data_IF_209864754560
#
_entry.id   IF_209864754560
#
_cell.length_a   1.000
_cell.length_b   1.000
_cell.length_c   1.000
_cell.angle_alpha   90.00
_cell.angle_beta   90.00
_cell.angle_gamma   90.00
#
_symmetry.space_group_name_H-M   'P 1'
#
loop_
_entity.id
_entity.type
_entity.pdbx_description
1 polymer ?
#
# COMPACT_ATOMS: atom_id res chain seq x y z
N UNK A 1 -53.55 2.14 38.57
CA UNK A 1 -53.95 2.36 36.72
C UNK A 1 -53.63 3.57 36.60
N UNK A 2 -52.79 3.91 35.31
CA UNK A 2 -53.11 3.73 34.11
C UNK A 2 -52.48 3.39 33.05
N UNK A 3 -51.91 2.40 32.54
CA UNK A 3 -51.02 2.06 31.61
C UNK A 3 -51.02 2.49 30.46
N UNK A 4 -49.50 2.83 29.76
CA UNK A 4 -49.19 2.51 28.11
C UNK A 4 -49.74 3.58 27.31
N UNK A 5 -49.32 3.97 26.47
CA UNK A 5 -48.48 4.12 24.46
C UNK A 5 -47.66 5.01 24.41
N UNK A 6 -46.08 4.81 24.33
CA UNK A 6 -45.99 4.43 22.95
C UNK A 6 -44.90 5.65 22.36
N UNK A 7 -43.89 6.34 22.58
CA UNK A 7 -43.49 6.64 21.12
C UNK A 7 -41.75 5.82 20.46
N UNK A 8 -42.06 4.59 20.04
CA UNK A 8 -40.49 4.12 19.36
C UNK A 8 -40.09 5.34 18.41
N UNK A 9 -38.67 6.18 18.61
CA UNK A 9 -38.23 7.05 17.43
C UNK A 9 -36.95 5.97 17.39
N UNK A 10 -37.27 5.18 16.60
CA UNK A 10 -36.25 4.59 15.98
C UNK A 10 -35.28 5.35 15.05
N UNK A 11 -34.07 4.98 15.00
CA UNK A 11 -32.99 4.54 13.98
C UNK A 11 -32.94 5.63 13.13
N UNK A 12 -32.60 6.48 12.36
CA UNK A 12 -31.85 6.86 11.45
C UNK A 12 -31.08 8.19 11.53
N UNK A 13 -30.01 7.93 11.91
CA UNK A 13 -28.70 8.60 11.39
C UNK A 13 -27.98 8.10 11.05
N UNK A 14 -28.42 7.87 9.89
CA UNK A 14 -27.40 7.12 8.44
C UNK A 14 -26.24 7.98 7.94
N UNK A 15 -25.04 7.30 9.06
CA UNK A 15 -24.03 8.53 8.83
C UNK A 15 -23.66 8.29 7.32
N UNK A 16 -23.66 10.10 6.65
CA UNK A 16 -23.22 10.11 6.03
C UNK A 16 -21.84 10.21 5.44
N UNK A 17 -21.10 8.73 5.49
CA UNK A 17 -19.57 8.76 5.26
C UNK A 17 -20.01 9.64 4.13
N UNK A 18 -19.35 11.00 3.90
CA UNK A 18 -18.19 11.92 3.51
C UNK A 18 -17.13 10.50 2.27
N UNK A 19 -17.87 10.15 1.37
CA UNK A 19 -16.39 9.62 0.42
C UNK A 19 -15.59 10.90 0.44
N UNK A 20 -14.88 11.02 1.03
CA UNK A 20 -13.69 11.92 0.94
C UNK A 20 -13.03 11.50 -0.35
N UNK A 21 -13.21 11.76 -1.51
CA UNK A 21 -12.42 11.52 -2.63
C UNK A 21 -10.78 11.89 -2.18
N UNK A 22 -9.93 10.76 -2.25
CA UNK A 22 -8.70 11.66 -1.37
C UNK A 22 -8.11 12.17 -2.78
N UNK A 23 -7.62 13.65 -2.46
CA UNK A 23 -6.91 14.78 -2.63
C UNK A 23 -5.52 14.32 -3.83
N UNK A 24 -5.26 14.80 -4.55
CA UNK A 24 -4.04 14.62 -5.17
C UNK A 24 -2.50 14.53 -4.46
N UNK A 25 -2.50 15.86 -3.24
CA UNK A 25 -1.97 15.07 -2.51
C UNK A 25 -2.15 14.00 -1.30
N UNK A 26 -2.76 13.71 -0.89
CA UNK A 26 -3.27 12.74 -0.26
C UNK A 26 -2.79 11.51 -0.95
N UNK A 27 -2.73 10.93 -2.09
CA UNK A 27 -2.04 10.11 -3.14
C UNK A 27 -0.85 10.43 -3.41
N UNK A 28 -0.32 11.44 -3.29
CA UNK A 28 1.34 11.75 -3.36
C UNK A 28 2.12 10.92 -2.40
N UNK A 29 1.43 11.60 -0.57
CA UNK A 29 1.85 11.00 0.40
C UNK A 29 1.90 9.75 0.58
N UNK A 30 0.81 9.08 0.02
CA UNK A 30 0.70 7.53 -0.01
C UNK A 30 1.74 6.82 -0.90
N UNK A 31 1.77 7.28 -1.99
CA UNK A 31 2.65 6.64 -2.78
C UNK A 31 4.64 6.52 -2.17
N UNK A 32 4.61 8.09 -1.81
CA UNK A 32 5.82 8.44 -0.94
C UNK A 32 6.01 7.40 0.14
N UNK A 33 5.08 7.42 0.91
CA UNK A 33 5.17 6.32 2.25
C UNK A 33 5.42 5.08 1.60
N UNK A 34 4.94 4.63 0.85
CA UNK A 34 5.35 2.49 0.01
C UNK A 34 6.40 2.65 -0.47
N UNK A 35 6.81 3.75 -1.02
CA UNK A 35 8.01 3.67 -1.65
C UNK A 35 9.48 3.26 -0.31
N UNK A 36 9.55 4.42 0.33
CA UNK A 36 10.30 4.47 1.81
C UNK A 36 10.13 3.22 2.21
N UNK A 37 8.74 2.72 2.94
CA UNK A 37 8.81 1.31 3.35
C UNK A 37 9.64 0.17 2.55
N UNK A 38 9.17 -0.03 1.36
CA UNK A 38 9.20 -0.97 0.36
C UNK A 38 10.95 -0.91 -0.17
N UNK A 39 11.36 0.54 0.13
CA UNK A 39 13.49 0.19 -0.30
C UNK A 39 13.59 -0.06 0.88
N UNK A 40 13.08 0.44 2.20
CA UNK A 40 13.68 -0.06 3.55
C UNK A 40 13.46 -1.50 3.79
N UNK A 41 12.66 -2.13 3.57
CA UNK A 41 12.37 -3.50 3.43
C UNK A 41 12.90 -4.26 2.78
N UNK A 42 13.62 -3.31 1.27
CA UNK A 42 14.36 -4.50 0.59
C UNK A 42 15.90 -3.97 0.91
N UNK A 43 16.50 -3.71 1.72
CA UNK A 43 17.88 -2.99 2.20
C UNK A 43 18.65 -4.23 2.38
N UNK A 44 17.99 -5.56 2.66
CA UNK A 44 18.94 -6.82 2.94
C UNK A 44 19.45 -7.14 1.33
N UNK A 45 18.69 -7.19 0.59
CA UNK A 45 18.50 -7.79 -0.77
C UNK A 45 19.19 -6.57 -2.00
N UNK A 46 18.40 -5.74 -2.02
CA UNK A 46 18.81 -4.47 -2.80
C UNK A 46 19.79 -3.38 -2.42
N UNK A 47 21.13 -3.15 -3.09
CA UNK A 47 21.76 -1.73 -2.78
C UNK A 47 21.52 -0.58 -3.14
N UNK A 48 21.14 0.39 -2.43
CA UNK A 48 20.51 1.52 -2.78
C UNK A 48 19.20 1.64 -4.10
N UNK A 49 18.13 0.60 -3.55
CA UNK A 49 16.94 0.01 -4.20
C UNK A 49 15.74 1.53 -4.63
N UNK A 50 15.73 1.47 -5.90
CA UNK A 50 14.76 2.71 -6.34
C UNK A 50 13.08 1.88 -6.61
N UNK A 51 12.30 1.90 -5.84
CA UNK A 51 10.82 1.97 -6.17
C UNK A 51 9.87 2.44 -7.16
N UNK A 52 9.79 1.93 -7.91
CA UNK A 52 8.36 1.77 -9.46
C UNK A 52 6.72 1.64 -8.28
N UNK A 53 6.54 2.46 -7.80
CA UNK A 53 4.80 2.29 -6.57
C UNK A 53 3.68 2.31 -7.48
N UNK A 54 2.88 1.44 -7.69
CA UNK A 54 1.29 1.93 -8.54
C UNK A 54 0.57 2.64 -7.79
N UNK A 55 0.28 3.70 -8.59
CA UNK A 55 0.02 4.74 -8.16
C UNK A 55 -1.45 4.84 -7.56
N UNK A 56 -2.22 3.58 -7.34
CA UNK A 56 -3.13 3.38 -6.56
C UNK A 56 -3.25 2.05 -5.29
N UNK A 57 -2.42 1.54 -6.00
CA UNK A 57 -2.21 0.41 -5.23
C UNK A 57 -3.50 -0.75 -5.41
N UNK A 58 -3.94 -1.67 -4.28
CA UNK A 58 -5.35 -2.94 -4.18
C UNK A 58 -6.16 -1.88 -2.91
N UNK A 59 -7.29 -2.78 -3.11
CA UNK A 59 -7.97 -1.99 -2.07
C UNK A 59 -7.27 -2.40 -0.46
N UNK A 60 -6.28 -3.14 -0.18
CA UNK A 60 -5.89 -3.50 1.23
C UNK A 60 -4.16 -3.25 1.15
N UNK A 61 -3.63 -3.10 0.10
CA UNK A 61 -2.09 -3.03 0.28
C UNK A 61 -1.77 -1.33 -1.17
N UNK A 62 -0.49 -0.71 -0.86
CA UNK A 62 0.31 -0.18 -1.60
C UNK A 62 1.04 -1.37 -2.18
N UNK A 63 1.24 -1.18 -3.82
CA UNK A 63 2.21 -1.94 -4.53
C UNK A 63 3.64 -1.68 -5.37
N UNK A 64 4.56 -2.26 -4.48
CA UNK A 64 5.39 -1.28 -5.61
C UNK A 64 6.14 -2.59 -6.16
N UNK A 65 6.90 -2.18 -7.09
CA UNK A 65 8.06 -2.95 -7.61
C UNK A 65 9.99 -2.11 -6.73
N UNK A 66 10.39 -2.83 -6.54
CA UNK A 66 12.10 -2.11 -5.95
C UNK A 66 13.02 -2.74 -6.66
N UNK A 67 13.32 -2.27 -7.28
CA UNK A 67 14.73 -2.64 -8.30
C UNK A 67 16.15 -1.92 -7.64
N UNK A 68 17.72 -2.60 -8.09
CA UNK A 68 18.48 -2.23 -7.23
C UNK A 68 19.92 -3.10 -7.91
N UNK A 69 20.48 -2.72 -7.49
CA UNK A 69 22.13 -3.95 -7.18
C UNK A 69 21.67 -4.90 -6.32
N UNK A 70 21.92 -6.24 -6.33
CA UNK A 70 22.16 -6.95 -5.07
C UNK A 70 23.23 -7.10 -4.30
N UNK A 71 22.63 -6.93 -3.16
CA UNK A 71 23.39 -7.07 -2.18
C UNK A 71 24.35 -8.21 -2.06
N UNK A 72 26.07 -8.16 -2.56
CA UNK A 72 26.98 -9.10 -2.82
C UNK A 72 27.48 -9.53 -3.75
N UNK A 73 26.53 -8.45 -5.29
CA UNK A 73 26.55 -9.29 -6.19
C UNK A 73 26.42 -8.13 -7.06
N UNK A 74 27.22 -8.27 -8.46
CA UNK A 74 26.99 -6.78 -9.33
C UNK A 74 26.43 -7.64 -10.55
N UNK A 75 25.51 -7.63 -9.95
CA UNK A 75 23.75 -7.79 -10.91
C UNK A 75 22.59 -6.79 -10.57
N UNK A 76 21.56 -6.52 -11.27
CA UNK A 76 20.74 -5.95 -11.05
C UNK A 76 19.34 -7.03 -11.00
N UNK A 77 18.64 -6.36 -9.65
CA UNK A 77 17.25 -7.87 -9.18
C UNK A 77 16.46 -6.48 -9.31
N UNK A 78 15.57 -7.02 -9.16
CA UNK A 78 13.80 -6.44 -9.01
C UNK A 78 13.17 -7.42 -8.00
N UNK A 79 12.45 -6.58 -6.89
CA UNK A 79 11.03 -7.94 -6.13
C UNK A 79 9.85 -6.87 -5.85
N UNK A 80 8.80 -7.66 -5.75
CA UNK A 80 7.61 -6.96 -5.44
C UNK A 80 7.55 -6.70 -4.11
N UNK A 81 6.68 -5.40 -3.75
CA UNK A 81 6.99 -5.33 -2.20
C UNK A 81 5.32 -5.14 -2.03
N UNK A 82 4.65 -5.23 -0.78
CA UNK A 82 3.34 -5.32 -0.88
C UNK A 82 3.21 -4.71 0.32
N UNK A 83 2.80 -3.19 0.37
CA UNK A 83 2.55 -2.23 1.88
C UNK A 83 1.20 -2.79 2.66
N UNK A 84 0.73 -3.64 3.31
CA UNK A 84 -0.31 -3.09 3.77
C UNK A 84 -0.85 -1.72 4.51
N UNK A 85 -1.92 -1.39 4.07
CA UNK A 85 -2.31 -0.17 4.61
C UNK A 85 -2.77 0.29 5.79
N UNK A 86 -3.44 -1.18 6.60
CA UNK A 86 -4.03 -1.49 7.66
C UNK A 86 -2.55 -1.57 8.77
N UNK A 87 -1.85 -2.31 8.83
CA UNK A 87 -0.17 -2.17 9.49
C UNK A 87 0.48 -1.67 9.33
N UNK A 88 0.50 -0.67 8.15
CA UNK A 88 1.67 0.04 7.92
C UNK A 88 3.24 -0.76 7.52
N UNK A 89 2.93 -2.41 7.40
CA UNK A 89 4.04 -2.75 6.61
C UNK A 89 4.66 -3.42 5.56
N UNK A 90 5.44 -3.34 5.36
CA UNK A 90 5.87 -3.61 3.56
C UNK A 90 6.64 -4.61 4.20
N UNK A 91 5.79 -5.70 3.07
CA UNK A 91 6.48 -7.44 2.81
C UNK A 91 7.00 -6.80 1.65
N UNK A 92 8.69 -7.78 1.01
CA UNK A 92 8.74 -8.30 0.20
C UNK A 92 9.17 -10.18 -0.50
N UNK A 93 8.59 -9.73 -1.70
CA UNK A 93 8.97 -11.26 -2.58
C UNK A 93 9.86 -12.13 -2.76
N UNK A 94 9.64 -12.64 -3.60
CA UNK A 94 11.72 -13.13 -3.85
C UNK A 94 12.20 -12.13 -5.25
N UNK A 95 13.03 -12.51 -5.29
CA UNK A 95 14.27 -11.83 -6.14
C UNK A 95 13.87 -12.25 -7.28
N UNK A 96 13.75 -11.15 -8.31
CA UNK A 96 13.23 -11.17 -9.75
C UNK A 96 14.57 -10.94 -10.55
N UNK A 97 15.19 -11.91 -11.39
CA UNK A 97 16.03 -11.30 -12.51
C UNK A 97 15.56 -9.87 -13.71
N UNK A 98 16.36 -9.21 -13.46
CA UNK A 98 15.87 -7.76 -14.71
C UNK A 98 15.59 -8.18 -15.83
N UNK A 99 16.00 -9.42 -16.23
CA UNK A 99 15.85 -9.80 -17.96
C UNK A 99 14.53 -10.75 -17.68
N UNK A 100 13.90 -10.64 -17.02
CA UNK A 100 12.79 -11.23 -16.40
C UNK A 100 11.77 -10.23 -15.69
N UNK A 101 11.87 -9.23 -15.05
CA UNK A 101 10.85 -8.22 -15.23
C UNK A 101 10.24 -7.38 -16.45
N UNK A 102 9.68 -8.04 -16.83
CA UNK A 102 9.25 -7.10 -18.90
C UNK A 102 7.57 -7.99 -18.74
N UNK A 103 6.67 -7.72 -19.42
CA UNK A 103 5.60 -7.60 -19.90
C UNK A 103 5.41 -7.85 -21.22
N UNK A 104 5.45 -8.21 -22.15
CA UNK A 104 5.35 -8.35 -23.94
C UNK A 104 3.92 -8.45 -24.28
#
# INVERSE_FOLDING_TARGET
MKTTFALAAALLASGVTVAHAASDDAWSNFRSEVAKACVTAAKGLIENGKALVDPFGSQSYGLAIVSGKAVGANVTISTICAFDKKTRKAEIGGQISADKLTVK
#
